data_IF_079542372648
#
_entry.id   IF_079542372648
#
_cell.length_a   1.000
_cell.length_b   1.000
_cell.length_c   1.000
_cell.angle_alpha   90.00
_cell.angle_beta   90.00
_cell.angle_gamma   90.00
#
_symmetry.space_group_name_H-M   'P 1'
#
loop_
_entity.id
_entity.type
_entity.pdbx_description
1 polymer ?
#
# COMPACT_ATOMS: atom_id res chain seq x y z
N UNK A 1 19.55 51.95 -1.99
CA UNK A 1 18.52 51.35 -1.46
C UNK A 1 18.89 50.52 0.12
N UNK A 2 17.97 50.58 1.19
CA UNK A 2 18.29 50.45 2.34
C UNK A 2 17.96 49.00 2.98
N UNK A 3 19.40 48.27 2.57
CA UNK A 3 19.09 46.83 3.06
C UNK A 3 18.29 46.13 3.89
N UNK A 4 18.03 46.65 5.28
CA UNK A 4 17.21 46.56 6.02
C UNK A 4 15.31 46.62 5.84
N UNK A 5 15.40 46.95 4.67
CA UNK A 5 13.96 47.29 4.08
C UNK A 5 13.57 46.38 3.04
N UNK A 6 14.84 45.68 2.08
CA UNK A 6 14.98 44.66 1.13
C UNK A 6 14.46 43.47 2.67
N UNK A 7 15.45 43.37 3.37
CA UNK A 7 15.57 42.32 4.02
C UNK A 7 14.32 41.85 5.14
N UNK A 8 13.98 42.90 5.62
CA UNK A 8 11.87 43.05 6.42
C UNK A 8 10.99 42.61 5.20
N UNK A 9 10.95 43.56 3.95
CA UNK A 9 10.57 42.90 2.80
C UNK A 9 10.32 41.39 2.48
N UNK A 10 11.45 40.57 2.23
CA UNK A 10 11.61 39.17 1.82
C UNK A 10 11.17 38.96 3.02
N UNK A 11 11.64 38.74 4.34
CA UNK A 11 11.09 38.16 5.40
C UNK A 11 9.33 38.16 6.19
N UNK A 12 8.61 39.40 5.30
CA UNK A 12 7.19 39.28 5.46
C UNK A 12 6.92 38.60 4.29
N UNK A 13 7.08 38.62 2.78
CA UNK A 13 7.27 37.38 1.89
C UNK A 13 7.40 36.02 2.02
N UNK A 14 8.77 35.90 2.80
CA UNK A 14 8.49 34.52 3.19
C UNK A 14 7.51 34.13 4.49
N UNK A 15 7.28 34.78 5.21
CA UNK A 15 6.03 34.51 6.11
C UNK A 15 4.76 34.26 5.65
N UNK A 16 4.33 35.30 4.76
CA UNK A 16 3.20 34.91 3.85
C UNK A 16 2.82 33.86 2.84
N UNK A 17 3.72 33.54 2.48
CA UNK A 17 3.75 31.95 2.29
C UNK A 17 3.90 30.82 2.14
N UNK A 18 4.56 30.74 3.75
CA UNK A 18 4.02 29.87 4.85
C UNK A 18 2.86 29.38 5.71
N UNK A 19 2.17 30.35 5.39
CA UNK A 19 0.23 30.60 6.20
C UNK A 19 -0.46 29.91 4.78
N UNK A 20 -0.22 29.90 4.10
CA UNK A 20 -1.48 29.32 2.41
C UNK A 20 -1.57 27.63 2.75
N UNK A 21 0.03 26.95 3.32
CA UNK A 21 -0.07 25.52 3.38
C UNK A 21 -1.39 24.86 3.97
N UNK A 22 -2.49 25.06 3.88
CA UNK A 22 -3.76 24.34 3.87
C UNK A 22 -3.11 22.85 4.25
N UNK A 23 -3.57 21.93 5.18
CA UNK A 23 -3.09 20.18 5.13
C UNK A 23 -4.80 19.58 4.30
N UNK A 24 -4.00 19.30 3.13
CA UNK A 24 -5.18 18.51 2.93
C UNK A 24 -4.89 17.58 3.42
N UNK A 25 -6.54 17.43 4.53
CA UNK A 25 -6.85 16.01 5.16
C UNK A 25 -7.66 14.87 4.31
N UNK A 26 -7.37 13.96 4.28
CA UNK A 26 -8.46 13.02 3.84
C UNK A 26 -9.11 12.63 5.27
N UNK A 27 -10.77 12.11 5.06
CA UNK A 27 -11.15 12.02 5.95
C UNK A 27 -11.18 10.67 6.92
N UNK A 28 -10.74 9.79 5.90
CA UNK A 28 -10.64 8.74 6.34
C UNK A 28 -9.30 8.39 6.69
N UNK A 29 -8.49 7.41 7.92
CA UNK A 29 -7.34 6.61 7.48
C UNK A 29 -7.56 5.19 8.13
N UNK A 30 -7.17 4.36 7.60
CA UNK A 30 -6.56 2.92 8.06
C UNK A 30 -5.35 2.58 9.01
N UNK A 31 -5.54 1.75 9.82
CA UNK A 31 -4.60 1.43 11.16
C UNK A 31 -3.80 0.20 10.57
N UNK A 32 -3.85 0.49 9.02
CA UNK A 32 -2.70 -0.28 8.71
C UNK A 32 -2.57 -0.05 6.71
N UNK A 33 -1.11 -0.20 6.38
CA UNK A 33 -1.03 -0.34 4.89
C UNK A 33 -1.20 -1.48 4.35
N UNK A 34 -1.33 -2.81 4.47
CA UNK A 34 -1.54 -4.04 4.87
C UNK A 34 -1.92 -4.65 5.77
N UNK A 35 -2.83 -5.97 5.17
CA UNK A 35 -3.25 -6.70 6.49
C UNK A 35 -3.19 -8.27 5.81
N UNK A 36 -2.76 -9.25 7.00
CA UNK A 36 -2.38 -10.40 6.66
C UNK A 36 -3.34 -11.61 6.78
N UNK A 37 -3.91 -11.99 6.17
CA UNK A 37 -5.21 -13.03 6.60
C UNK A 37 -4.10 -14.82 6.73
N UNK A 38 -4.28 -15.11 7.85
CA UNK A 38 -3.73 -16.35 7.98
C UNK A 38 -4.51 -17.28 8.15
N UNK A 39 -4.22 -18.40 7.38
CA UNK A 39 -5.52 -19.33 7.14
C UNK A 39 -5.21 -20.30 8.57
N UNK A 40 -6.56 -20.34 8.69
CA UNK A 40 -7.46 -21.18 9.99
C UNK A 40 -7.99 -19.66 10.97
N UNK A 41 -8.03 -18.33 10.37
CA UNK A 41 -8.40 -17.29 11.51
C UNK A 41 -10.03 -17.53 10.81
N UNK A 42 -10.54 -16.97 11.89
CA UNK A 42 -12.33 -17.15 11.49
C UNK A 42 -12.35 -15.46 10.93
N UNK A 43 -11.84 -14.59 11.10
CA UNK A 43 -11.96 -13.13 10.41
C UNK A 43 -10.48 -12.30 10.69
N UNK A 44 -10.28 -11.61 10.19
CA UNK A 44 -9.46 -10.30 10.75
C UNK A 44 -9.94 -9.12 10.75
N UNK A 45 -9.70 -8.57 11.19
CA UNK A 45 -10.30 -6.59 11.38
C UNK A 45 -9.14 -5.69 11.05
N UNK A 46 -9.59 -4.40 10.59
CA UNK A 46 -9.48 -3.36 10.32
C UNK A 46 -9.93 -1.84 10.97
N UNK A 47 -9.79 -0.90 11.46
CA UNK A 47 -10.16 0.14 11.98
C UNK A 47 -9.60 1.23 10.92
N UNK A 48 -11.21 2.05 10.82
CA UNK A 48 -11.24 3.27 10.07
C UNK A 48 -11.67 3.93 10.86
N UNK A 49 -10.70 5.44 10.81
CA UNK A 49 -11.32 6.48 11.69
C UNK A 49 -11.12 7.47 10.86
N UNK A 50 -12.46 8.54 10.99
CA UNK A 50 -12.65 9.81 10.33
C UNK A 50 -11.90 10.76 11.00
N UNK A 51 -10.96 11.45 10.48
CA UNK A 51 -10.84 12.58 10.62
C UNK A 51 -11.44 13.83 10.89
N UNK A 52 -12.61 14.14 10.20
CA UNK A 52 -13.30 15.27 9.98
C UNK A 52 -14.43 15.37 10.76
N UNK A 53 -14.90 17.21 10.41
CA UNK A 53 -15.66 17.57 11.83
C UNK A 53 -16.79 16.94 11.41
N UNK A 54 -17.29 16.06 9.99
CA UNK A 54 -19.01 15.53 9.95
C UNK A 54 -18.58 14.33 9.96
N UNK A 55 -20.07 13.37 10.08
CA UNK A 55 -20.00 12.40 9.54
C UNK A 55 -20.21 11.71 7.96
N UNK A 56 -18.90 10.88 8.31
CA UNK A 56 -19.16 10.28 6.62
C UNK A 56 -20.00 8.79 6.62
N UNK A 57 -19.99 8.51 5.69
CA UNK A 57 -20.53 7.20 5.08
C UNK A 57 -19.02 6.66 4.55
N UNK A 58 -18.81 5.38 4.57
CA UNK A 58 -18.43 4.21 4.17
C UNK A 58 -18.73 3.28 3.11
N UNK A 59 -18.10 2.78 2.37
CA UNK A 59 -18.33 1.43 1.04
C UNK A 59 -16.77 0.98 1.59
N UNK A 60 -17.09 -0.50 1.37
CA UNK A 60 -15.92 -1.70 1.49
C UNK A 60 -15.68 -2.91 0.81
N UNK A 61 -15.10 -3.08 -0.16
CA UNK A 61 -14.91 -4.15 -1.30
C UNK A 61 -13.57 -4.64 -1.42
N UNK A 62 -13.43 -6.00 -1.56
CA UNK A 62 -12.55 -6.41 -1.90
C UNK A 62 -12.56 -7.02 -3.86
N UNK A 63 -11.32 -6.43 -4.06
CA UNK A 63 -11.20 -7.26 -5.37
C UNK A 63 -9.77 -8.02 -5.56
N UNK A 64 -10.05 -9.20 -6.20
CA UNK A 64 -9.23 -10.60 -6.54
C UNK A 64 -7.85 -9.55 -6.95
N UNK A 65 -6.58 -10.00 -6.79
CA UNK A 65 -5.61 -9.65 -7.88
C UNK A 65 -4.68 -10.22 -8.61
N UNK A 66 -4.68 -11.49 -7.56
CA UNK A 66 -3.99 -12.88 -8.04
C UNK A 66 -5.25 -14.09 -8.34
N UNK A 67 -6.54 -13.85 -8.23
CA UNK A 67 -7.40 -14.78 -8.41
C UNK A 67 -8.34 -14.32 -9.32
N UNK A 68 -8.94 -15.51 -9.70
CA UNK A 68 -10.22 -15.23 -10.80
C UNK A 68 -11.10 -13.67 -10.36
N UNK A 69 -11.07 -13.02 -11.06
CA UNK A 69 -12.42 -12.15 -10.88
C UNK A 69 -13.20 -12.09 -10.29
N UNK A 70 -14.05 -13.06 -11.05
CA UNK A 70 -15.37 -13.79 -10.56
C UNK A 70 -15.50 -14.24 -9.28
N UNK A 71 -14.69 -14.67 -9.12
CA UNK A 71 -14.89 -15.74 -7.25
C UNK A 71 -14.79 -14.98 -6.23
N UNK A 72 -15.69 -15.27 -5.38
CA UNK A 72 -15.26 -14.76 -3.78
C UNK A 72 -14.98 -15.44 -3.17
N UNK A 73 -13.89 -14.86 -2.60
CA UNK A 73 -13.00 -15.42 -1.06
C UNK A 73 -12.87 -14.94 -0.18
N UNK A 74 -13.14 -12.92 -0.28
CA UNK A 74 -12.78 -13.01 1.21
C UNK A 74 -13.96 -11.26 0.97
N UNK A 75 -14.83 -11.30 2.04
CA UNK A 75 -15.89 -10.48 2.13
C UNK A 75 -15.88 -9.47 3.39
N UNK A 76 -15.98 -8.17 3.41
CA UNK A 76 -16.00 -6.88 4.66
C UNK A 76 -17.26 -7.56 5.02
N UNK A 77 -17.33 -6.99 6.38
CA UNK A 77 -18.21 -7.27 7.41
C UNK A 77 -18.67 -6.02 8.61
N UNK A 78 -19.84 -5.00 8.12
CA UNK A 78 -20.41 -4.39 7.53
C UNK A 78 -19.58 -3.85 5.60
N UNK A 79 -20.40 -4.53 4.44
CA UNK A 79 -19.69 -3.25 3.63
C UNK A 79 -20.36 -1.97 3.06
N UNK A 80 -21.45 -1.45 4.19
CA UNK A 80 -21.56 0.16 4.47
C UNK A 80 -21.51 0.29 5.77
N UNK A 81 -21.30 1.64 5.95
CA UNK A 81 -21.46 2.04 7.67
C UNK A 81 -21.15 3.40 7.29
N UNK A 82 -21.55 3.93 8.96
CA UNK A 82 -20.94 5.54 8.73
C UNK A 82 -20.32 5.90 10.03
N UNK A 83 -19.59 6.49 10.14
CA UNK A 83 -18.50 6.77 11.11
C UNK A 83 -18.85 8.04 11.69
N UNK A 84 -19.12 8.94 12.69
CA UNK A 84 -19.46 9.83 13.38
C UNK A 84 -17.93 10.67 13.40
N UNK A 85 -17.91 12.16 13.46
CA UNK A 85 -17.01 12.88 13.61
C UNK A 85 -15.80 12.75 14.46
N UNK A 86 -14.54 12.56 14.43
CA UNK A 86 -13.72 11.96 15.12
C UNK A 86 -13.54 10.30 15.96
N UNK A 87 -14.77 9.65 15.31
CA UNK A 87 -14.78 8.79 15.71
C UNK A 87 -14.11 7.01 14.60
N UNK A 88 -14.35 6.13 15.40
CA UNK A 88 -13.07 4.94 14.76
C UNK A 88 -14.38 3.61 14.50
N UNK A 89 -14.65 3.19 13.35
CA UNK A 89 -15.25 2.39 13.26
C UNK A 89 -14.10 0.88 12.54
N UNK A 90 -15.05 -0.58 12.91
CA UNK A 90 -14.15 -1.70 12.77
C UNK A 90 -14.73 -2.20 11.86
N UNK A 91 -14.26 -3.01 10.81
CA UNK A 91 -14.83 -3.74 9.53
C UNK A 91 -13.64 -4.74 9.98
N UNK A 92 -14.77 -6.62 9.38
CA UNK A 92 -14.14 -7.26 9.70
C UNK A 92 -13.89 -8.12 7.99
N UNK A 93 -12.53 -8.67 7.90
CA UNK A 93 -12.90 -9.38 6.72
C UNK A 93 -12.86 -10.99 7.32
N UNK A 94 -13.87 -11.59 6.16
CA UNK A 94 -13.82 -13.06 6.33
C UNK A 94 -13.98 -13.69 5.42
N UNK A 95 -13.10 -14.46 5.75
CA UNK A 95 -13.26 -15.92 4.01
C UNK A 95 -14.03 -16.67 4.29
N UNK A 96 -14.92 -16.47 2.83
CA UNK A 96 -16.03 -17.22 2.56
C UNK A 96 -15.38 -18.37 1.83
N UNK A 97 -14.45 -18.85 1.03
CA UNK A 97 -14.54 -19.68 0.33
C UNK A 97 -12.87 -20.16 0.56
N UNK A 98 -12.97 -21.43 0.44
CA UNK A 98 -11.62 -22.41 0.84
C UNK A 98 -10.98 -22.73 -0.53
N UNK A 99 -11.28 -22.29 -1.58
CA UNK A 99 -10.28 -23.16 -2.89
C UNK A 99 -9.21 -22.05 -3.24
N UNK A 100 -8.66 -20.97 -2.50
CA UNK A 100 -7.38 -20.57 -2.52
C UNK A 100 -6.20 -21.67 -2.44
N UNK A 101 -5.56 -21.15 -3.24
CA UNK A 101 -3.67 -21.95 -3.06
C UNK A 101 -3.89 -22.29 -1.56
N UNK A 102 -2.81 -23.42 -1.41
CA UNK A 102 -2.41 -23.92 -0.04
C UNK A 102 -0.92 -23.80 0.16
N UNK A 103 -0.47 -23.91 -0.51
CA UNK A 103 1.26 -23.77 -1.14
C UNK A 103 1.59 -22.60 -1.59
N UNK A 104 1.10 -21.13 -1.54
CA UNK A 104 1.40 -20.38 -1.82
C UNK A 104 0.15 -19.10 -1.49
N UNK A 105 0.78 -17.22 -1.38
CA UNK A 105 0.12 -16.63 -0.90
C UNK A 105 -0.85 -15.94 -2.10
N UNK A 106 -2.18 -15.60 -1.66
CA UNK A 106 -3.03 -15.09 -2.30
C UNK A 106 -3.17 -13.80 -2.27
N UNK A 107 -3.24 -12.57 -3.45
CA UNK A 107 -2.61 -11.27 -3.25
C UNK A 107 -3.87 -10.75 -3.66
N UNK A 108 -4.87 -9.85 -2.58
CA UNK A 108 -6.50 -9.11 -2.84
C UNK A 108 -5.72 -7.64 -2.58
N UNK A 109 -7.05 -6.77 -3.05
CA UNK A 109 -7.18 -5.33 -2.73
C UNK A 109 -8.38 -4.93 -1.87
N UNK A 110 -8.17 -4.29 -0.59
CA UNK A 110 -8.75 -3.63 0.09
C UNK A 110 -9.07 -2.14 -0.44
N UNK A 111 -10.36 -1.94 -0.84
CA UNK A 111 -10.51 -0.80 -0.84
C UNK A 111 -12.17 -0.17 0.50
N UNK A 112 -11.39 1.37 0.51
CA UNK A 112 -12.26 1.73 1.60
C UNK A 112 -12.89 3.23 0.78
N UNK A 113 -14.24 3.56 0.41
CA UNK A 113 -14.43 4.48 -0.16
C UNK A 113 -15.36 5.18 0.43
N UNK A 114 -14.73 6.74 0.97
CA UNK A 114 -15.80 7.64 1.39
C UNK A 114 -16.98 8.22 0.95
N UNK A 115 -17.77 8.18 1.86
CA UNK A 115 -19.14 9.40 1.11
C UNK A 115 -19.37 9.75 1.92
N UNK A 116 -19.27 11.18 1.41
CA UNK A 116 -19.33 12.51 2.30
C UNK A 116 -20.67 12.70 2.47
N UNK A 117 -21.16 13.94 3.62
CA UNK A 117 -22.29 14.42 3.86
C UNK A 117 -22.82 14.69 2.73
N UNK A 118 -23.97 14.91 2.38
CA UNK A 118 -24.83 15.61 1.10
C UNK A 118 -24.76 17.20 1.25
N UNK A 119 -24.35 17.73 1.08
CA UNK A 119 -24.25 19.51 0.94
C UNK A 119 -25.43 20.33 1.51
N UNK A 120 -25.35 21.52 1.99
CA UNK A 120 -26.41 21.78 2.14
C UNK A 120 -26.88 22.76 1.26
N UNK A 121 -28.46 23.03 0.40
CA UNK A 121 -28.88 23.66 -0.29
C UNK A 121 -28.61 25.30 -0.47
N UNK A 122 -27.95 25.32 0.60
CA UNK A 122 -27.46 27.09 1.09
C UNK A 122 -25.88 27.11 0.70
N UNK A 123 -25.07 26.36 0.23
CA UNK A 123 -23.97 26.39 0.29
C UNK A 123 -23.58 26.69 -1.38
N UNK A 124 -24.31 27.15 -2.07
CA UNK A 124 -24.08 27.52 -3.57
C UNK A 124 -23.57 26.45 -4.25
N UNK A 125 -22.19 26.55 -5.39
CA UNK A 125 -20.93 25.62 -5.54
C UNK A 125 -20.69 25.52 -4.85
N UNK A 126 -20.90 23.51 -4.44
CA UNK A 126 -20.01 22.39 -3.90
C UNK A 126 -19.48 21.43 -4.58
N UNK A 127 -17.81 21.40 -4.70
CA UNK A 127 -17.04 20.54 -4.86
C UNK A 127 -16.94 19.44 -3.55
N UNK A 128 -17.78 18.16 -3.77
CA UNK A 128 -17.76 17.24 -2.86
C UNK A 128 -16.44 16.18 -3.72
N UNK A 129 -15.38 15.86 -2.89
CA UNK A 129 -14.66 15.04 -3.30
C UNK A 129 -14.76 13.71 -3.05
N UNK A 130 -14.90 12.22 -2.77
CA UNK A 130 -14.90 11.30 -2.36
C UNK A 130 -13.62 10.31 -2.90
N UNK A 131 -12.78 10.20 -1.34
CA UNK A 131 -11.17 9.31 -1.29
C UNK A 131 -11.67 8.13 -1.41
N UNK A 132 -10.73 7.04 -1.93
CA UNK A 132 -10.55 5.68 -1.76
C UNK A 132 -9.26 5.05 -1.22
N UNK A 133 -9.44 4.63 -0.73
CA UNK A 133 -7.98 3.81 0.02
C UNK A 133 -7.98 2.39 -0.29
N UNK A 134 -6.61 2.16 -1.01
CA UNK A 134 -6.63 0.90 -1.60
C UNK A 134 -5.42 0.27 -0.79
N UNK A 135 -5.47 -1.08 -0.14
CA UNK A 135 -4.42 -1.53 0.79
C UNK A 135 -4.36 -3.13 0.32
N UNK A 136 -3.51 -3.45 0.36
CA UNK A 136 -3.20 -5.01 0.33
C UNK A 136 -4.10 -5.97 1.35
N UNK A 137 -4.53 -6.91 0.93
CA UNK A 137 -5.10 -8.22 2.14
C UNK A 137 -4.18 -8.95 1.45
N UNK A 138 -3.26 -10.08 1.96
CA UNK A 138 -1.93 -11.30 1.78
C UNK A 138 -2.93 -12.24 2.58
N UNK A 139 -3.30 -13.02 1.83
CA UNK A 139 -3.67 -14.45 2.46
C UNK A 139 -2.57 -15.34 2.34
N UNK A 140 -2.00 -16.02 3.80
CA UNK A 140 -1.34 -16.73 4.06
C UNK A 140 -1.25 -18.28 4.75
N UNK A 141 -1.81 -19.18 3.25
CA UNK A 141 -1.51 -20.62 4.16
C UNK A 141 -0.82 -21.10 5.39
N UNK A 142 -1.72 -21.75 5.68
CA UNK A 142 -0.82 -22.33 7.41
C UNK A 142 0.37 -22.69 7.09
N UNK A 143 0.78 -23.35 6.18
CA UNK A 143 2.01 -24.24 5.75
C UNK A 143 3.30 -23.38 5.79
N UNK A 144 2.88 -22.07 5.23
CA UNK A 144 3.83 -21.11 4.97
C UNK A 144 4.37 -20.30 6.22
N UNK A 145 3.61 -20.05 6.93
CA UNK A 145 3.50 -19.26 8.24
C UNK A 145 4.70 -19.16 8.67
N UNK A 146 5.90 -20.19 8.98
CA UNK A 146 6.77 -19.91 9.93
C UNK A 146 8.15 -19.68 8.91
N UNK A 147 7.67 -19.44 7.48
CA UNK A 147 9.07 -19.63 6.74
C UNK A 147 8.98 -17.98 6.21
N UNK A 148 7.92 -17.37 6.62
CA UNK A 148 8.00 -15.81 6.29
C UNK A 148 8.83 -14.69 6.23
N UNK A 149 9.48 -14.95 7.69
CA UNK A 149 10.25 -14.14 8.18
C UNK A 149 11.84 -14.22 7.31
N UNK A 150 12.20 -13.26 7.48
CA UNK A 150 13.18 -12.10 6.22
C UNK A 150 13.20 -13.41 4.67
N UNK A 151 12.21 -13.60 4.14
CA UNK A 151 12.15 -14.55 2.99
C UNK A 151 12.54 -13.68 1.89
N UNK A 152 12.49 -12.25 2.24
CA UNK A 152 13.08 -11.38 0.94
C UNK A 152 14.89 -11.89 0.35
N UNK A 153 15.34 -12.52 2.01
CA UNK A 153 16.76 -12.92 1.43
C UNK A 153 16.75 -13.93 0.30
N UNK A 154 15.84 -14.55 0.06
CA UNK A 154 15.69 -15.74 -0.92
C UNK A 154 15.43 -15.57 -2.72
N UNK A 155 15.54 -13.84 -2.37
CA UNK A 155 15.06 -13.35 -4.21
C UNK A 155 16.52 -13.40 -4.99
N UNK A 156 16.56 -14.29 -5.83
CA UNK A 156 17.54 -14.88 -6.86
C UNK A 156 17.54 -12.94 -7.93
N UNK A 157 18.82 -12.91 -8.41
CA UNK A 157 19.39 -12.34 -9.53
C UNK A 157 19.34 -12.94 -10.73
N UNK A 158 19.03 -12.68 -11.67
CA UNK A 158 19.22 -13.69 -12.95
C UNK A 158 19.66 -12.62 -13.94
N UNK A 159 21.16 -13.09 -14.59
CA UNK A 159 21.07 -11.94 -16.15
C UNK A 159 20.75 -12.61 -16.88
N UNK A 160 19.98 -12.42 -17.81
CA UNK A 160 19.60 -12.94 -18.94
C UNK A 160 18.83 -12.07 -20.30
N UNK A 161 19.42 -12.13 -21.23
CA UNK A 161 19.07 -11.36 -22.83
C UNK A 161 19.29 -9.91 -22.26
N UNK A 162 21.08 -9.46 -21.95
CA UNK A 162 21.21 -7.58 -21.30
C UNK A 162 20.92 -7.41 -20.68
N UNK A 163 19.60 -8.08 -19.85
CA UNK A 163 19.14 -7.28 -18.68
C UNK A 163 18.83 -7.97 -17.06
N UNK A 164 19.10 -7.83 -16.13
CA UNK A 164 19.12 -8.22 -14.99
C UNK A 164 17.33 -8.46 -14.36
N UNK A 165 17.33 -9.49 -13.89
CA UNK A 165 15.70 -9.78 -13.58
C UNK A 165 16.21 -9.95 -12.00
N UNK A 166 14.67 -9.46 -11.41
CA UNK A 166 14.87 -10.23 -9.90
C UNK A 166 13.76 -11.27 -9.87
N UNK A 167 14.42 -12.57 -9.49
CA UNK A 167 13.57 -13.62 -9.07
C UNK A 167 13.02 -13.88 -7.83
N UNK A 168 11.65 -14.04 -7.70
CA UNK A 168 11.23 -14.59 -6.32
C UNK A 168 10.85 -16.05 -6.19
N UNK A 169 11.59 -16.79 -5.61
CA UNK A 169 11.58 -18.19 -5.89
C UNK A 169 10.69 -19.09 -4.50
N UNK A 170 10.15 -18.28 -3.60
CA UNK A 170 9.77 -18.15 -2.69
C UNK A 170 7.83 -18.54 -2.58
N UNK A 171 7.14 -18.96 -2.00
CA UNK A 171 6.12 -18.46 -2.20
C UNK A 171 4.96 -17.45 -1.50
N UNK A 172 5.49 -16.57 -0.90
CA UNK A 172 5.27 -15.42 -0.58
C UNK A 172 5.16 -13.97 -1.13
N UNK A 173 4.52 -13.20 -1.24
CA UNK A 173 4.41 -11.69 -2.50
C UNK A 173 5.47 -10.82 -1.49
N UNK A 174 5.97 -9.97 -2.51
CA UNK A 174 6.81 -8.93 -1.67
C UNK A 174 6.54 -7.97 -2.00
N UNK A 175 6.94 -6.62 -1.56
CA UNK A 175 6.73 -5.72 -2.10
C UNK A 175 7.89 -4.63 -1.96
N UNK A 176 8.49 -4.69 -2.85
CA UNK A 176 9.61 -4.10 -3.22
C UNK A 176 9.66 -2.78 -3.77
N UNK A 177 10.24 -1.49 -2.76
CA UNK A 177 9.71 -0.42 -3.21
C UNK A 177 11.48 0.78 -3.93
N UNK A 178 12.85 -0.09 -3.76
CA UNK A 178 13.74 0.03 -4.46
C UNK A 178 14.81 -1.01 -4.20
N UNK A 179 15.73 -0.93 -5.38
CA UNK A 179 16.34 -2.16 -5.65
C UNK A 179 18.09 -0.96 -5.70
N UNK A 180 19.10 -1.01 -5.01
CA UNK A 180 20.44 -0.64 -4.80
C UNK A 180 21.28 -1.46 -5.25
N UNK A 181 22.17 -0.72 -5.58
CA UNK A 181 23.45 -1.45 -6.23
C UNK A 181 24.50 -0.73 -5.37
N UNK A 182 25.54 -1.43 -4.95
CA UNK A 182 26.90 -0.75 -3.60
C UNK A 182 26.29 0.35 -2.96
N UNK A 183 24.39 0.17 -2.37
CA UNK A 183 24.08 1.50 -1.42
C UNK A 183 23.38 2.13 -2.27
N UNK A 184 23.74 2.43 -3.73
CA UNK A 184 22.58 3.94 -4.36
C UNK A 184 21.69 3.24 -5.29
N UNK A 185 20.68 3.82 -4.97
CA UNK A 185 19.21 3.36 -5.55
C UNK A 185 19.48 3.08 -7.26
N UNK A 186 18.81 2.27 -7.72
CA UNK A 186 18.65 1.97 -9.23
C UNK A 186 17.38 3.09 -9.78
N UNK A 187 17.84 3.59 -10.72
CA UNK A 187 16.97 4.52 -11.79
C UNK A 187 15.72 4.07 -12.32
N UNK A 188 15.03 2.85 -11.97
CA UNK A 188 14.28 1.84 -12.85
C UNK A 188 12.90 2.77 -13.46
N UNK A 189 11.92 2.37 -14.41
CA UNK A 189 10.92 2.62 -14.82
C UNK A 189 10.11 2.35 -14.29
N UNK A 190 9.15 3.36 -14.46
CA UNK A 190 7.56 3.51 -13.06
C UNK A 190 7.17 2.01 -13.05
N UNK A 191 6.96 1.25 -14.74
CA UNK A 191 6.20 -0.04 -14.69
C UNK A 191 7.14 -1.47 -14.27
N UNK A 192 8.48 -1.03 -14.29
CA UNK A 192 9.16 -1.79 -12.83
C UNK A 192 9.14 -1.78 -11.42
N UNK A 193 9.22 -0.27 -11.53
CA UNK A 193 8.81 -0.32 -9.99
C UNK A 193 7.42 -0.80 -9.09
N UNK A 194 6.41 -0.70 -10.14
CA UNK A 194 4.95 -1.56 -10.20
C UNK A 194 4.81 -2.97 -9.94
N UNK A 195 5.87 -3.32 -10.75
CA UNK A 195 5.76 -5.11 -11.24
C UNK A 195 6.21 -5.36 -9.46
N UNK A 196 7.81 -4.97 -9.39
CA UNK A 196 8.36 -5.56 -8.22
C UNK A 196 7.37 -4.50 -6.97
N UNK A 197 6.42 -3.99 -6.88
CA UNK A 197 6.27 -3.78 -5.71
C UNK A 197 4.82 -4.67 -5.74
N UNK A 198 4.67 -5.39 -6.28
CA UNK A 198 3.89 -6.45 -6.42
C UNK A 198 4.22 -8.18 -6.75
N UNK A 199 5.80 -7.81 -6.56
CA UNK A 199 6.48 -9.48 -6.84
C UNK A 199 5.74 -10.12 -6.35
N UNK A 200 4.96 -11.58 -7.33
CA UNK A 200 4.19 -12.74 -6.83
C UNK A 200 5.14 -13.92 -6.67
N UNK A 201 4.56 -15.05 -5.78
CA UNK A 201 5.35 -15.56 -5.09
C UNK A 201 5.84 -16.80 -7.17
N UNK A 202 6.59 -17.01 -6.60
CA UNK A 202 7.52 -17.98 -7.73
C UNK A 202 7.33 -17.06 -9.21
N UNK A 203 7.19 -15.56 -9.32
CA UNK A 203 7.80 -15.15 -10.76
C UNK A 203 9.12 -13.94 -10.64
N UNK A 204 9.12 -13.77 -11.81
CA UNK A 204 10.41 -12.65 -11.86
C UNK A 204 9.72 -11.52 -12.40
N UNK A 205 10.76 -10.43 -12.49
CA UNK A 205 10.57 -8.69 -12.89
C UNK A 205 11.55 -9.16 -13.69
N UNK A 206 11.86 -7.94 -14.86
CA UNK A 206 12.66 -7.68 -15.63
C UNK A 206 13.27 -6.15 -15.20
N UNK A 207 14.24 -5.98 -14.88
CA UNK A 207 14.70 -4.69 -14.41
C UNK A 207 14.87 -3.64 -15.56
N UNK A 208 14.97 -4.21 -16.93
CA UNK A 208 15.46 -3.83 -18.28
C UNK A 208 16.77 -2.68 -17.79
N UNK A 209 17.46 -3.51 -17.14
CA UNK A 209 18.77 -2.68 -17.02
C UNK A 209 19.82 -3.92 -16.51
N UNK A 210 20.96 -4.04 -16.74
CA UNK A 210 22.05 -5.01 -16.28
C UNK A 210 22.90 -4.18 -15.38
N UNK A 211 22.70 -5.27 -13.85
CA UNK A 211 23.45 -5.07 -13.19
C UNK A 211 24.43 -5.33 -13.13
N UNK A 212 25.68 -4.76 -12.88
CA UNK A 212 27.20 -4.70 -13.08
C UNK A 212 27.37 -5.55 -11.25
N UNK A 213 28.71 -6.39 -11.63
CA UNK A 213 28.90 -6.99 -10.42
C UNK A 213 29.08 -5.78 -9.10
N UNK A 214 28.16 -6.32 -7.90
CA UNK A 214 28.17 -5.67 -6.84
C UNK A 214 27.59 -6.04 -5.84
N UNK A 215 27.16 -5.19 -4.50
CA UNK A 215 26.63 -5.54 -3.60
C UNK A 215 25.16 -5.17 -4.14
N UNK A 216 24.19 -5.99 -4.14
CA UNK A 216 22.76 -5.73 -4.54
C UNK A 216 22.17 -6.00 -3.12
N UNK A 217 20.94 -4.94 -2.83
CA UNK A 217 19.94 -5.25 -1.91
C UNK A 217 18.75 -4.22 -2.72
N UNK A 218 17.84 -5.37 -1.71
CA UNK A 218 16.39 -4.33 -2.27
C UNK A 218 15.74 -4.12 -0.77
N UNK A 219 14.79 -2.74 -0.90
CA UNK A 219 14.01 -2.69 0.07
C UNK A 219 12.85 -3.15 0.18
N UNK A 220 12.44 -3.35 1.23
CA UNK A 220 10.92 -3.99 0.71
C UNK A 220 10.16 -3.62 1.73
N UNK A 221 9.00 -3.57 2.11
CA UNK A 221 8.30 -3.40 2.99
C UNK A 221 7.78 -5.00 3.49
N UNK A 222 7.58 -5.00 4.65
CA UNK A 222 7.35 -6.12 5.74
C UNK A 222 5.97 -5.99 6.07
N UNK A 223 5.70 -7.58 6.44
CA UNK A 223 4.30 -7.46 7.02
C UNK A 223 3.24 -6.39 7.63
N UNK A 224 3.91 -5.47 8.47
CA UNK A 224 3.57 -4.74 9.31
C UNK A 224 3.74 -3.06 8.41
N UNK A 225 3.86 -2.76 7.45
CA UNK A 225 4.52 -1.79 6.33
C UNK A 225 5.86 -1.34 6.97
N UNK A 226 6.94 -1.70 7.21
CA UNK A 226 7.88 -1.19 7.45
C UNK A 226 8.94 -1.69 6.60
N UNK A 227 9.11 -0.33 5.71
CA UNK A 227 10.63 -0.86 5.02
C UNK A 227 11.82 -0.80 5.30
N UNK A 228 12.10 -2.41 5.13
CA UNK A 228 13.86 -2.89 5.60
C UNK A 228 14.60 -3.25 4.44
N UNK A 229 15.75 -3.19 4.29
CA UNK A 229 16.89 -3.37 3.17
C UNK A 229 17.40 -4.95 3.22
N UNK A 230 17.52 -5.50 2.13
CA UNK A 230 17.37 -7.16 2.21
C UNK A 230 18.77 -7.24 1.30
N UNK A 231 19.62 -7.75 1.95
CA UNK A 231 20.92 -8.32 0.81
C UNK A 231 20.23 -9.47 0.45
N UNK A 232 20.45 -9.37 -0.81
CA UNK A 232 20.43 -11.02 -2.28
C UNK A 232 21.35 -10.70 -3.02
N UNK A 233 21.19 -11.93 -3.55
CA UNK A 233 22.42 -12.66 -4.17
C UNK A 233 22.01 -13.14 -5.61
#
# INVERSE_FOLDING_TARGET
MNKKKFMLKTLLLTMLTTSLALPAQAAFTLNGTRFIYEEGKKNISFEVTNHSEFTYGGQVWIDNASEKASDVFIVPSPPFFKVNAGNKHIVRLMNVNNALPKDRESLFLLNVQEVPPKPKAEEGNVLAMAMNIRVKVIYRPKVIVEGRKDAEKQLVLVNRDGSTWVKNTTPYYFAITDVKSNGKSLNLKDDVKQSLAQLAPYSEVNTRTTLTSGKISVEALNDWGGAVDYEIK
#
